data_IF_324108480370
#
_entry.id   IF_324108480370
#
_cell.length_a   1.000
_cell.length_b   1.000
_cell.length_c   1.000
_cell.angle_alpha   90.00
_cell.angle_beta   90.00
_cell.angle_gamma   90.00
#
_symmetry.space_group_name_H-M   'P 1'
#
loop_
_entity.id
_entity.type
_entity.pdbx_description
1 polymer ?
#
# COMPACT_ATOMS: atom_id res chain seq x y z
N UNK A 1 17.21 44.77 13.69
CA UNK A 1 16.25 43.32 13.90
C UNK A 1 15.59 42.88 12.48
N UNK A 2 14.95 44.03 11.75
CA UNK A 2 14.30 43.94 10.04
C UNK A 2 15.43 43.12 9.20
N UNK A 3 16.58 43.18 9.11
CA UNK A 3 17.50 42.34 8.16
C UNK A 3 17.44 40.69 8.88
N UNK A 4 17.27 40.42 10.40
CA UNK A 4 17.16 39.21 10.64
C UNK A 4 16.06 38.57 10.61
N UNK A 5 14.82 39.19 10.48
CA UNK A 5 13.54 38.67 10.24
C UNK A 5 13.53 38.46 8.95
N UNK A 6 14.06 39.42 8.04
CA UNK A 6 14.03 39.05 6.41
C UNK A 6 14.75 37.98 6.05
N UNK A 7 15.60 37.53 6.84
CA UNK A 7 16.33 36.29 6.52
C UNK A 7 16.07 34.68 7.07
N UNK A 8 15.24 35.25 8.11
CA UNK A 8 14.03 33.86 8.67
C UNK A 8 13.43 33.97 7.75
N UNK A 9 12.57 34.99 7.18
CA UNK A 9 11.32 34.80 6.47
C UNK A 9 11.95 33.97 4.79
N UNK A 10 12.95 34.25 4.32
CA UNK A 10 13.52 33.99 3.17
C UNK A 10 14.09 32.36 3.46
N UNK A 11 14.62 32.21 4.76
CA UNK A 11 14.87 30.65 5.21
C UNK A 11 13.83 29.79 5.17
N UNK A 12 12.59 30.27 5.23
CA UNK A 12 11.57 29.33 5.88
C UNK A 12 10.86 29.02 4.52
N UNK A 13 11.12 30.53 3.83
CA UNK A 13 10.26 30.35 2.32
C UNK A 13 11.27 29.23 1.03
N UNK A 14 12.50 29.03 1.36
CA UNK A 14 13.54 27.81 1.15
C UNK A 14 13.04 26.83 1.29
N UNK A 15 12.78 26.71 2.99
CA UNK A 15 12.69 25.30 3.11
C UNK A 15 11.25 24.64 2.69
N UNK A 16 9.72 25.70 2.61
CA UNK A 16 8.88 25.14 1.84
C UNK A 16 8.86 25.19 0.24
N UNK A 17 9.87 25.49 -0.21
CA UNK A 17 10.05 25.52 -1.85
C UNK A 17 10.55 23.73 -1.92
N UNK A 18 11.36 23.30 -1.09
CA UNK A 18 11.84 22.08 -1.06
C UNK A 18 11.32 21.01 -0.70
N UNK A 19 10.36 21.19 -0.37
CA UNK A 19 9.26 19.69 -0.53
C UNK A 19 8.98 19.15 -1.64
N UNK A 20 10.02 18.17 -2.24
CA UNK A 20 9.48 17.62 -3.38
C UNK A 20 8.31 16.70 -3.02
N UNK A 21 7.37 17.03 -3.29
CA UNK A 21 6.13 16.55 -3.64
C UNK A 21 6.25 15.29 -3.94
N UNK A 22 5.69 14.20 -3.50
CA UNK A 22 5.85 12.94 -3.95
C UNK A 22 4.54 12.52 -4.56
N UNK A 23 4.31 11.48 -5.75
CA UNK A 23 3.21 11.49 -6.05
C UNK A 23 3.32 10.04 -6.04
N UNK A 24 2.01 9.07 -6.11
CA UNK A 24 1.63 7.66 -6.10
C UNK A 24 0.94 7.96 -7.36
N UNK A 25 1.10 7.66 -9.14
CA UNK A 25 0.12 7.76 -10.30
C UNK A 25 0.35 9.41 -10.72
N UNK A 26 -0.86 9.43 -10.33
CA UNK A 26 -1.37 10.64 -10.88
C UNK A 26 -1.82 11.26 -9.01
N UNK A 27 -1.70 11.28 -7.91
CA UNK A 27 -1.76 11.06 -6.70
C UNK A 27 -0.83 12.00 -6.19
N UNK A 28 -1.13 13.13 -5.97
CA UNK A 28 -0.04 14.06 -5.03
C UNK A 28 -0.07 13.74 -3.22
N UNK A 29 1.00 13.39 -3.07
CA UNK A 29 1.28 13.14 -1.43
C UNK A 29 2.42 13.75 -0.98
N UNK A 30 1.58 15.26 -0.39
CA UNK A 30 2.44 15.97 0.84
C UNK A 30 3.39 16.08 1.41
N UNK A 31 3.71 14.49 1.72
CA UNK A 31 5.06 14.40 2.45
C UNK A 31 5.00 12.61 2.62
N UNK A 32 6.28 12.32 2.61
CA UNK A 32 6.70 11.22 2.35
C UNK A 32 6.49 9.79 3.60
N UNK A 33 5.69 10.38 4.74
CA UNK A 33 4.95 9.52 5.76
C UNK A 33 3.52 9.26 5.43
N UNK A 34 3.36 7.83 5.24
CA UNK A 34 2.53 6.84 4.58
C UNK A 34 2.10 5.89 5.81
N UNK A 35 1.23 6.27 6.63
CA UNK A 35 0.67 4.71 7.96
C UNK A 35 0.19 4.04 7.12
N UNK A 36 1.11 2.41 7.21
CA UNK A 36 0.56 1.14 7.03
C UNK A 36 -0.98 0.94 7.20
N UNK A 37 -1.53 -0.34 6.63
CA UNK A 37 -2.56 -0.94 7.18
C UNK A 37 -2.34 -1.88 8.21
N UNK A 38 -3.25 -1.81 9.04
CA UNK A 38 -3.04 -2.87 10.10
C UNK A 38 -4.73 -3.42 10.82
N UNK A 39 -4.82 -4.79 10.27
CA UNK A 39 -6.43 -5.18 10.71
C UNK A 39 -6.62 -4.83 12.27
N UNK A 40 -8.02 -4.61 12.54
CA UNK A 40 -8.33 -4.16 13.74
C UNK A 40 -7.99 -2.92 14.25
N UNK A 41 -6.85 -1.84 13.43
CA UNK A 41 -6.99 -0.22 13.79
C UNK A 41 -6.71 0.13 13.17
N UNK A 42 -6.67 0.65 11.66
CA UNK A 42 -6.79 1.03 10.33
C UNK A 42 -7.87 1.41 10.23
N UNK A 43 -8.41 1.76 11.22
CA UNK A 43 -10.29 2.00 11.02
C UNK A 43 -10.67 3.48 10.28
N UNK A 44 -11.56 3.91 10.29
CA UNK A 44 -11.63 5.35 9.77
C UNK A 44 -11.03 6.62 10.84
N UNK A 45 -11.93 5.96 12.01
CA UNK A 45 -11.07 7.02 12.96
C UNK A 45 -9.91 6.59 13.68
N UNK A 46 -8.98 6.01 13.55
CA UNK A 46 -7.78 5.97 13.48
C UNK A 46 -7.02 6.21 12.49
N UNK A 47 -7.54 6.76 10.90
CA UNK A 47 -6.38 7.13 10.05
C UNK A 47 -6.99 8.84 9.66
N UNK A 48 -8.38 9.33 10.61
CA UNK A 48 -8.00 10.65 10.56
C UNK A 48 -7.67 11.19 11.67
N UNK A 49 -7.09 10.63 12.90
CA UNK A 49 -6.35 11.34 13.88
C UNK A 49 -5.16 11.00 13.01
N UNK A 50 -4.80 10.28 12.43
CA UNK A 50 -2.94 10.31 11.69
C UNK A 50 -3.48 11.30 10.78
N UNK A 51 -4.21 11.51 9.90
CA UNK A 51 -4.29 12.77 9.01
C UNK A 51 -3.48 14.08 9.95
N UNK A 52 -4.66 13.83 10.96
CA UNK A 52 -4.21 15.47 11.89
C UNK A 52 -2.96 15.81 12.45
N UNK A 53 -2.12 14.43 12.69
CA UNK A 53 -0.81 14.26 12.92
C UNK A 53 0.09 14.06 11.38
N UNK A 54 -0.70 14.59 10.73
CA UNK A 54 0.58 14.95 9.32
C UNK A 54 1.03 13.76 8.12
N UNK A 55 -0.02 12.70 8.24
CA UNK A 55 0.58 12.11 7.36
C UNK A 55 0.66 11.87 6.10
N UNK A 56 1.16 12.62 4.74
CA UNK A 56 0.51 12.43 3.48
C UNK A 56 -0.18 11.20 2.81
N UNK A 57 -0.35 10.14 3.57
CA UNK A 57 -1.06 8.88 3.10
C UNK A 57 -1.85 8.09 4.05
N UNK A 58 -2.69 7.85 4.25
CA UNK A 58 -3.55 6.56 5.39
C UNK A 58 -3.75 5.24 4.00
N UNK A 59 -3.55 4.73 5.13
CA UNK A 59 -3.96 3.01 4.05
C UNK A 59 -4.88 2.36 4.91
N UNK A 60 -6.37 2.06 4.66
CA UNK A 60 -6.95 0.76 5.25
C UNK A 60 -7.03 0.13 5.75
N UNK A 61 -7.82 -1.17 6.64
CA UNK A 61 -7.43 -2.32 7.00
C UNK A 61 -7.64 -3.30 5.68
N UNK A 62 -7.11 -4.01 5.60
CA UNK A 62 -7.42 -5.19 4.33
C UNK A 62 -8.55 -5.79 4.33
N UNK A 63 -9.08 -5.28 2.86
CA UNK A 63 -10.59 -5.81 2.53
C UNK A 63 -10.36 -7.04 1.90
N UNK A 64 -11.48 -8.23 2.12
CA UNK A 64 -11.35 -9.71 1.30
C UNK A 64 -11.83 -9.55 -0.35
N UNK A 65 -11.58 -9.80 -0.99
CA UNK A 65 -12.09 -10.01 -1.96
C UNK A 65 -13.22 -10.88 -2.42
N UNK A 66 -13.15 -12.00 -2.19
CA UNK A 66 -14.03 -12.38 -2.41
C UNK A 66 -15.26 -12.46 -1.16
N UNK A 67 -15.26 -11.81 -0.14
CA UNK A 67 -16.06 -10.92 0.81
C UNK A 67 -16.72 -9.59 0.15
N UNK A 68 -16.05 -9.10 -0.59
CA UNK A 68 -16.80 -8.02 -1.65
C UNK A 68 -17.49 -8.30 -2.76
N UNK A 69 -16.84 -9.79 -3.74
CA UNK A 69 -17.54 -10.18 -4.62
C UNK A 69 -18.77 -10.94 -4.38
N UNK A 70 -18.82 -11.52 -3.18
CA UNK A 70 -20.26 -11.71 -2.56
C UNK A 70 -21.02 -10.79 -1.44
N UNK A 71 -20.63 -9.92 -1.86
CA UNK A 71 -21.59 -8.59 -1.23
C UNK A 71 -22.01 -8.53 0.47
N UNK A 72 -20.82 -8.87 0.97
CA UNK A 72 -20.57 -9.43 2.45
C UNK A 72 -20.93 -7.44 3.20
N UNK A 73 -21.75 -7.30 3.95
CA UNK A 73 -22.10 -5.99 3.98
C UNK A 73 -20.94 -5.30 5.27
N UNK A 74 -20.68 -6.49 6.09
CA UNK A 74 -19.62 -5.96 6.80
C UNK A 74 -18.34 -5.07 5.98
N UNK A 75 -18.40 -6.35 5.27
CA UNK A 75 -16.89 -5.55 4.22
C UNK A 75 -17.35 -4.38 3.17
N UNK A 76 -18.43 -4.46 2.97
CA UNK A 76 -18.40 -3.38 1.98
C UNK A 76 -18.69 -1.94 2.92
N UNK A 77 -18.94 -1.91 4.61
CA UNK A 77 -18.59 -0.80 5.28
C UNK A 77 -17.13 -0.53 5.57
N UNK A 78 -16.28 -1.10 5.61
CA UNK A 78 -14.49 -1.37 5.55
C UNK A 78 -14.36 -0.25 4.40
N UNK A 79 -14.93 0.11 3.49
CA UNK A 79 -14.49 1.09 2.13
C UNK A 79 -15.02 2.08 2.69
N UNK A 80 -15.85 2.40 3.81
CA UNK A 80 -16.30 3.55 4.56
C UNK A 80 -15.13 4.99 4.21
N UNK A 81 -14.94 5.73 3.74
CA UNK A 81 -14.02 7.26 3.45
C UNK A 81 -14.67 8.11 4.04
N UNK A 82 -13.35 9.09 5.08
CA UNK A 82 -14.34 10.24 5.54
C UNK A 82 -13.36 11.50 4.46
N UNK A 83 -13.82 12.56 4.02
CA UNK A 83 -13.65 13.39 3.11
C UNK A 83 -12.45 14.23 3.80
N UNK A 84 -11.88 14.30 5.22
CA UNK A 84 -10.45 14.57 5.78
C UNK A 84 -9.48 13.75 5.80
N UNK A 85 -10.07 12.11 5.24
CA UNK A 85 -8.63 11.50 5.25
C UNK A 85 -7.82 11.03 3.80
N UNK A 86 -8.19 12.00 2.41
CA UNK A 86 -7.77 12.42 1.51
C UNK A 86 -6.10 12.40 2.10
N UNK A 87 -5.31 12.17 0.89
CA UNK A 87 -5.36 11.21 0.05
C UNK A 87 -5.00 9.48 0.76
N UNK A 88 -6.18 8.96 0.31
CA UNK A 88 -6.34 7.41 1.20
C UNK A 88 -6.30 6.39 0.36
N UNK A 89 -6.07 5.43 0.87
CA UNK A 89 -5.72 3.97 -0.10
C UNK A 89 -6.49 3.37 0.44
N UNK A 90 -7.41 2.29 -0.06
CA UNK A 90 -8.26 1.03 0.12
C UNK A 90 -7.26 -0.49 0.29
N UNK A 91 -7.14 -0.92 1.50
CA UNK A 91 -6.44 -1.78 0.62
C UNK A 91 -7.02 -3.45 0.41
N UNK A 92 -7.08 -4.20 -1.02
CA UNK A 92 -7.33 -5.56 -0.77
C UNK A 92 -6.46 -6.79 -0.28
N UNK A 93 -7.24 -7.78 -0.26
CA UNK A 93 -6.48 -8.99 -0.40
C UNK A 93 -7.33 -10.12 -1.23
N UNK A 94 -6.38 -11.03 -1.89
CA UNK A 94 -7.13 -12.38 -2.47
C UNK A 94 -6.26 -12.83 -2.51
N UNK A 95 -6.22 -14.10 -3.28
CA UNK A 95 -5.05 -15.23 -4.42
C UNK A 95 -5.70 -15.48 -5.36
N UNK A 96 -6.62 -15.08 -6.27
CA UNK A 96 -7.04 -15.58 -7.05
C UNK A 96 -7.50 -14.48 -8.29
N UNK A 97 -7.14 -14.39 -9.31
CA UNK A 97 -7.21 -13.32 -10.35
C UNK A 97 -8.40 -12.70 -10.65
N UNK A 98 -9.21 -13.30 -10.74
CA UNK A 98 -10.42 -13.06 -11.10
C UNK A 98 -11.59 -12.54 -9.86
N UNK A 99 -11.38 -12.87 -8.72
CA UNK A 99 -11.50 -12.12 -7.81
C UNK A 99 -11.19 -11.06 -7.16
N UNK A 100 -9.83 -10.73 -7.41
CA UNK A 100 -9.37 -9.69 -6.93
C UNK A 100 -9.26 -8.66 -8.22
N UNK A 101 -9.80 -8.60 -9.61
CA UNK A 101 -10.25 -8.05 -10.34
C UNK A 101 -11.93 -7.42 -10.08
N UNK A 102 -12.45 -8.26 -9.83
CA UNK A 102 -13.63 -7.96 -9.10
C UNK A 102 -13.76 -7.48 -8.04
N UNK A 103 -13.04 -7.82 -6.76
CA UNK A 103 -12.49 -6.47 -6.05
C UNK A 103 -12.11 -5.31 -5.63
N UNK A 104 -11.03 -5.37 -7.24
CA UNK A 104 -10.48 -3.90 -7.94
C UNK A 104 -11.77 -3.07 -7.92
N UNK A 105 -12.45 -3.80 -9.10
CA UNK A 105 -13.37 -2.84 -9.69
C UNK A 105 -14.84 -2.56 -9.06
N UNK A 106 -14.78 -3.51 -7.87
CA UNK A 106 -16.07 -2.61 -7.02
C UNK A 106 -15.28 -1.33 -6.11
N UNK A 107 -14.03 -1.98 -5.77
CA UNK A 107 -13.68 -0.37 -5.30
C UNK A 107 -12.87 0.57 -5.72
N UNK A 108 -13.17 0.82 -7.28
CA UNK A 108 -12.88 1.65 -7.93
C UNK A 108 -14.55 2.44 -8.28
N UNK A 109 -15.16 1.59 -8.17
CA UNK A 109 -16.78 1.73 -8.60
C UNK A 109 -16.92 2.72 -7.68
N UNK A 110 -17.35 2.14 -6.57
CA UNK A 110 -18.17 2.36 -4.93
C UNK A 110 -17.45 2.74 -3.46
N UNK A 111 -15.97 3.11 -3.71
CA UNK A 111 -15.32 4.08 -3.01
C UNK A 111 -14.74 4.91 -3.26
N UNK A 112 -14.63 6.33 -3.19
CA UNK A 112 -13.98 7.35 -3.27
C UNK A 112 -12.74 7.76 -2.97
N UNK A 113 -12.03 6.52 -3.02
CA UNK A 113 -10.42 5.95 -2.54
C UNK A 113 -9.76 6.77 -3.32
N UNK A 114 -8.32 7.04 -2.98
CA UNK A 114 -7.50 8.18 -4.19
C UNK A 114 -6.77 6.72 -4.73
N UNK A 115 -6.19 5.78 -3.83
CA UNK A 115 -5.50 4.42 -4.31
C UNK A 115 -6.07 3.39 -3.87
N UNK A 116 -5.77 2.16 -4.90
CA UNK A 116 -6.22 0.46 -4.33
C UNK A 116 -4.55 0.25 -4.12
N UNK A 117 -4.87 -0.02 -3.32
CA UNK A 117 -3.54 -1.30 -2.81
C UNK A 117 -3.72 -2.90 -2.22
N UNK A 118 -2.70 -3.67 -3.04
CA UNK A 118 -2.84 -5.18 -3.05
C UNK A 118 -2.32 -5.62 -1.54
N UNK A 119 -2.39 -6.42 -1.26
CA UNK A 119 -1.72 -6.78 0.33
C UNK A 119 -1.25 -8.60 -0.67
N UNK A 120 0.18 -8.48 -0.35
CA UNK A 120 1.20 -9.59 -0.11
C UNK A 120 2.51 -9.36 0.28
N UNK A 121 1.44 -9.41 1.68
CA UNK A 121 2.73 -9.02 3.01
C UNK A 121 2.21 -9.67 4.32
N UNK A 122 0.69 -10.21 4.40
CA UNK A 122 0.27 -10.54 5.86
C UNK A 122 0.65 -11.96 5.74
N UNK A 123 1.44 -12.09 7.22
CA UNK A 123 1.58 -13.54 7.22
C UNK A 123 0.85 -14.37 8.68
N UNK A 124 -0.17 -13.74 8.17
CA UNK A 124 -1.70 -14.54 9.22
C UNK A 124 -2.10 -15.86 8.96
N UNK A 125 -2.68 -17.03 9.19
CA UNK A 125 -2.47 -18.19 8.62
C UNK A 125 -3.91 -18.09 8.32
N UNK A 126 -5.03 -17.35 8.53
CA UNK A 126 -6.18 -17.53 8.05
C UNK A 126 -5.79 -16.92 6.34
N UNK A 127 -5.34 -16.00 6.36
CA UNK A 127 -4.91 -15.68 4.70
C UNK A 127 -4.10 -16.37 4.27
N UNK A 128 -2.85 -16.82 4.70
CA UNK A 128 -2.00 -17.83 3.80
C UNK A 128 -3.12 -19.36 3.51
N UNK A 129 -4.27 -19.68 4.21
CA UNK A 129 -4.96 -20.48 3.88
C UNK A 129 -5.73 -20.42 2.83
N UNK A 130 -5.92 -19.38 2.54
CA UNK A 130 -6.46 -18.25 1.40
C UNK A 130 -5.96 -18.02 0.15
N UNK A 131 -4.91 -19.07 0.11
CA UNK A 131 -3.90 -18.44 -0.52
C UNK A 131 -3.19 -17.09 -1.16
N UNK A 132 -3.43 -16.13 -0.28
CA UNK A 132 -3.40 -15.04 -0.18
C UNK A 132 -2.42 -14.09 0.97
N UNK A 133 -2.06 -12.86 0.35
CA UNK A 133 -0.94 -12.30 1.63
C UNK A 133 0.47 -12.36 1.04
N UNK A 134 1.33 -13.33 1.85
CA UNK A 134 2.78 -13.31 1.83
C UNK A 134 2.34 -14.40 1.06
N UNK A 135 1.90 -15.68 1.42
CA UNK A 135 1.92 -17.00 0.62
C UNK A 135 1.98 -16.48 -1.15
N UNK A 136 1.57 -15.29 -2.15
CA UNK A 136 1.80 -14.89 -2.97
C UNK A 136 3.31 -14.72 -3.12
N UNK A 137 4.44 -14.68 -2.44
CA UNK A 137 5.46 -14.66 -2.93
C UNK A 137 6.28 -15.69 -2.84
N UNK A 138 5.54 -17.04 -2.91
CA UNK A 138 6.16 -17.91 -3.73
C UNK A 138 5.73 -18.23 -5.13
N UNK A 139 5.32 -17.59 -5.72
CA UNK A 139 4.10 -17.79 -7.46
C UNK A 139 4.84 -15.94 -7.55
N UNK A 140 5.97 -16.23 -8.06
CA UNK A 140 6.05 -14.64 -8.61
C UNK A 140 5.14 -14.40 -10.22
N UNK A 141 4.55 -15.33 -10.61
CA UNK A 141 3.90 -15.47 -11.86
C UNK A 141 2.44 -14.86 -11.71
N UNK A 142 2.05 -15.63 -10.62
CA UNK A 142 0.50 -15.13 -10.12
C UNK A 142 0.53 -13.76 -9.37
N UNK A 143 1.67 -13.52 -8.94
CA UNK A 143 1.91 -11.90 -8.20
C UNK A 143 2.05 -10.75 -9.92
N UNK A 144 2.45 -11.26 -10.78
CA UNK A 144 2.58 -10.61 -11.81
C UNK A 144 0.99 -10.64 -12.41
N UNK A 145 0.41 -11.80 -12.34
CA UNK A 145 -0.98 -12.36 -13.41
C UNK A 145 -2.12 -10.78 -12.59
N UNK A 146 -2.08 -10.94 -10.81
CA UNK A 146 -3.06 -10.27 -10.40
C UNK A 146 -2.73 -9.13 -10.49
N UNK A 147 -1.59 -8.11 -10.31
CA UNK A 147 -1.21 -6.83 -10.25
C UNK A 147 -1.62 -6.55 -12.09
N UNK A 148 -1.57 -6.79 -12.85
CA UNK A 148 -1.27 -6.74 -14.36
C UNK A 148 -3.11 -6.66 -14.67
N UNK A 149 -3.62 -7.69 -13.97
CA UNK A 149 -5.00 -7.80 -14.40
C UNK A 149 -5.92 -6.64 -13.69
N UNK A 150 -5.53 -6.63 -12.13
CA UNK A 150 -5.91 -5.42 -11.72
C UNK A 150 -5.55 -4.00 -12.29
N UNK A 151 -4.64 -3.88 -12.20
CA UNK A 151 -4.23 -2.29 -13.54
C UNK A 151 -4.55 -2.14 -14.20
N UNK A 152 -5.12 -3.34 -15.23
CA UNK A 152 -5.52 -2.64 -16.50
C UNK A 152 -7.18 -3.11 -16.38
N UNK A 153 -7.60 -3.21 -15.03
CA UNK A 153 -9.01 -3.30 -14.88
C UNK A 153 -9.71 -1.84 -13.88
N UNK A 154 -8.99 -1.01 -13.74
CA UNK A 154 -9.66 -0.08 -12.43
C UNK A 154 -8.34 1.30 -13.17
N UNK A 155 -9.31 2.96 -12.87
CA UNK A 155 -9.18 3.82 -13.32
C UNK A 155 -8.17 4.31 -11.87
N UNK A 156 -7.96 3.76 -11.16
CA UNK A 156 -7.41 4.56 -10.33
C UNK A 156 -5.92 3.42 -9.89
N UNK A 157 -4.98 4.54 -9.45
CA UNK A 157 -3.48 4.17 -9.26
C UNK A 157 -3.44 2.98 -8.39
N UNK A 158 -2.71 1.74 -8.41
CA UNK A 158 -2.64 0.56 -8.09
C UNK A 158 -1.06 0.69 -7.49
N UNK A 159 -0.97 0.16 -6.11
CA UNK A 159 0.20 0.24 -4.91
C UNK A 159 -0.41 -1.25 -4.48
N UNK A 160 1.42 -1.87 -4.22
CA UNK A 160 1.72 -3.47 -4.22
C UNK A 160 2.34 -3.17 -2.35
N UNK A 161 1.83 -4.03 -1.43
CA UNK A 161 2.42 -4.09 -0.23
C UNK A 161 3.06 -5.56 0.02
N UNK A 162 4.51 -5.82 -0.35
CA UNK A 162 5.03 -7.00 0.14
C UNK A 162 5.97 -7.49 1.21
N UNK A 163 6.33 -7.61 1.51
CA UNK A 163 7.70 -8.23 2.15
C UNK A 163 9.10 -8.75 2.07
N UNK A 164 10.26 -9.34 2.06
CA UNK A 164 11.08 -9.31 1.49
C UNK A 164 11.06 -10.67 1.26
N UNK A 165 10.37 -11.75 1.48
CA UNK A 165 10.17 -12.96 0.91
C UNK A 165 9.59 -13.86 2.14
N UNK A 166 8.78 -15.48 1.80
CA UNK A 166 8.29 -16.27 2.71
C UNK A 166 8.67 -16.63 3.84
N UNK A 167 10.20 -16.92 3.42
CA UNK A 167 11.38 -17.60 4.68
C UNK A 167 12.75 -16.93 3.89
N UNK A 168 13.44 -17.18 5.06
CA UNK A 168 15.20 -16.81 4.33
C UNK A 168 15.66 -17.69 3.57
N UNK A 169 15.32 -18.72 3.20
CA UNK A 169 15.68 -19.68 2.08
C UNK A 169 15.07 -18.92 0.89
N UNK A 170 13.72 -18.38 0.84
CA UNK A 170 12.77 -17.71 -0.01
C UNK A 170 13.12 -16.25 -0.55
N UNK A 171 14.26 -15.43 0.13
CA UNK A 171 14.06 -14.12 -0.38
C UNK A 171 14.22 -13.81 -1.63
N UNK A 172 13.20 -12.91 -2.33
CA UNK A 172 12.77 -12.68 -3.67
C UNK A 172 12.35 -11.13 -3.64
N UNK A 173 11.87 -10.23 -2.95
CA UNK A 173 11.56 -9.34 -3.02
C UNK A 173 12.11 -8.45 -4.19
N UNK A 174 12.99 -8.08 -4.96
CA UNK A 174 13.70 -7.65 -5.83
C UNK A 174 13.10 -8.55 -7.23
N UNK A 175 13.33 -9.00 -7.27
CA UNK A 175 12.44 -10.02 -8.51
C UNK A 175 10.85 -9.61 -8.49
N UNK A 176 10.48 -10.09 -7.42
CA UNK A 176 8.69 -9.31 -7.06
C UNK A 176 8.69 -8.36 -7.55
N UNK A 177 9.64 -7.27 -7.02
CA UNK A 177 8.94 -5.71 -7.30
C UNK A 177 9.73 -5.24 -8.64
N UNK A 178 9.98 -5.91 -9.55
CA UNK A 178 10.51 -5.81 -10.83
C UNK A 178 9.46 -6.57 -11.73
N UNK A 179 8.89 -7.75 -11.32
CA UNK A 179 7.20 -7.67 -11.66
C UNK A 179 6.30 -6.78 -11.35
N UNK A 180 5.82 -6.40 -10.31
CA UNK A 180 4.91 -5.35 -10.15
C UNK A 180 5.15 -3.92 -10.54
N UNK A 181 6.26 -3.96 -11.23
CA UNK A 181 6.62 -2.80 -11.55
C UNK A 181 6.11 -3.08 -13.27
N UNK A 182 6.94 -4.16 -13.54
CA UNK A 182 6.60 -4.56 -15.24
C UNK A 182 5.16 -4.90 -15.43
N UNK A 183 3.98 -4.82 -14.23
CA UNK A 183 3.00 -5.24 -14.46
C UNK A 183 1.68 -3.60 -14.21
N UNK A 184 2.63 -3.10 -14.14
CA UNK A 184 2.15 -1.37 -13.77
C UNK A 184 1.42 -0.79 -12.84
N UNK A 185 2.03 -1.31 -11.46
CA UNK A 185 1.82 -0.55 -10.02
C UNK A 185 2.43 0.40 -10.44
N UNK A 186 1.97 1.45 -9.72
CA UNK A 186 2.41 2.72 -9.88
C UNK A 186 3.49 3.13 -8.26
N UNK A 187 3.39 2.00 -7.11
CA UNK A 187 4.35 2.07 -6.23
C UNK A 187 4.63 0.88 -5.43
N UNK A 188 5.73 0.30 -5.04
CA UNK A 188 5.79 -0.53 -4.10
C UNK A 188 6.22 0.05 -2.68
N UNK A 189 5.42 -0.88 -1.57
CA UNK A 189 5.78 -0.50 0.16
C UNK A 189 6.57 -1.79 0.63
N UNK A 190 7.53 -2.09 0.70
CA UNK A 190 8.51 -3.42 1.15
C UNK A 190 8.36 -3.39 3.02
N UNK A 191 8.13 -4.50 3.53
CA UNK A 191 8.18 -4.51 4.67
C UNK A 191 9.50 -5.61 4.98
N UNK A 192 10.59 -4.83 5.40
CA UNK A 192 12.19 -5.27 5.55
C UNK A 192 12.00 -6.70 6.29
N UNK A 193 10.94 -7.41 6.83
CA UNK A 193 10.55 -9.07 7.32
C UNK A 193 10.60 -9.58 6.39
N UNK A 194 10.59 -11.51 6.24
CA UNK A 194 10.13 -12.66 5.90
C UNK A 194 9.04 -12.24 6.27
N UNK A 195 8.05 -13.46 5.87
CA UNK A 195 6.89 -13.40 6.60
C UNK A 195 7.12 -14.49 7.90
N UNK A 196 8.04 -15.80 7.23
CA UNK A 196 8.55 -16.42 8.80
C UNK A 196 8.67 -15.58 9.96
N UNK A 197 9.29 -14.60 10.16
CA UNK A 197 9.64 -13.59 10.90
C UNK A 197 8.53 -13.06 11.69
N UNK A 198 7.35 -12.48 11.37
CA UNK A 198 6.73 -12.57 11.62
C UNK A 198 6.96 -10.81 12.44
N UNK A 199 7.03 -10.43 13.09
CA UNK A 199 7.70 -9.23 13.79
C UNK A 199 8.70 -9.36 14.72
N UNK A 200 9.78 -10.49 14.40
CA UNK A 200 10.52 -10.80 15.43
C UNK A 200 11.92 -10.13 14.57
N UNK A 201 12.73 -10.23 15.55
CA UNK A 201 14.41 -9.53 14.94
C UNK A 201 13.74 -7.84 14.56
N UNK A 202 15.11 -7.92 13.50
CA UNK A 202 15.53 -6.45 13.03
C UNK A 202 14.67 -6.49 11.59
N UNK A 203 13.65 -5.71 10.97
CA UNK A 203 13.65 -4.61 9.76
C UNK A 203 15.15 -4.96 9.20
N UNK A 204 15.61 -5.53 8.12
CA UNK A 204 16.60 -5.77 7.05
C UNK A 204 16.87 -4.80 6.39
N UNK A 205 16.94 -3.47 6.16
CA UNK A 205 16.92 -2.24 5.30
C UNK A 205 17.79 -2.30 3.82
N UNK A 206 18.62 -3.17 4.12
CA UNK A 206 19.64 -3.30 2.38
C UNK A 206 18.43 -4.31 1.72
N UNK A 207 17.41 -5.40 2.15
CA UNK A 207 16.63 -5.62 0.61
C UNK A 207 15.47 -4.43 0.59
N UNK A 208 15.05 -2.97 1.53
CA UNK A 208 14.33 -2.14 0.73
C UNK A 208 15.25 -1.21 -0.05
N UNK A 209 16.95 -0.97 0.32
CA UNK A 209 17.29 -0.90 -0.82
C UNK A 209 18.11 -0.96 -1.91
N UNK A 210 17.76 -2.37 -1.84
CA UNK A 210 18.23 -3.14 -3.19
C UNK A 210 16.78 -3.06 -4.16
N UNK A 211 15.75 -3.05 -3.31
CA UNK A 211 14.08 -2.79 -4.28
C UNK A 211 14.15 -1.70 -4.76
N UNK A 212 14.69 -0.36 -3.79
CA UNK A 212 14.29 0.85 -4.58
C UNK A 212 15.66 0.86 -5.89
N UNK A 213 16.90 1.08 -5.89
CA UNK A 213 17.96 0.21 -7.15
C UNK A 213 17.21 0.11 -8.24
N UNK A 214 16.10 -1.05 -7.96
CA UNK A 214 15.93 -2.31 -9.48
C UNK A 214 14.69 -1.47 -9.55
N UNK A 215 13.93 -0.47 -8.78
CA UNK A 215 12.62 -0.29 -9.66
C UNK A 215 12.51 1.02 -9.43
#
# INVERSE_FOLDING_TARGET
YIKLLSLYFQKSMLYCVMVKIMKIGNVDIKNRIIMAPMAGITNVAFRKIIKEFGAGLVVSEMVSDKALCYGNQKTIEMLTIDEDEHPVSIQIFGGDVDSMVQAAKFVDEHSNCDIIDINMGCPVQKVLKAHAGSYLLQYPDLVYDIVKNVVEAVSKPVTVKIRIGYDFDSINCVEIAKLIEKAGASAIAVHGRTRSQMYEGHANWDYIRQVKEAV
#
